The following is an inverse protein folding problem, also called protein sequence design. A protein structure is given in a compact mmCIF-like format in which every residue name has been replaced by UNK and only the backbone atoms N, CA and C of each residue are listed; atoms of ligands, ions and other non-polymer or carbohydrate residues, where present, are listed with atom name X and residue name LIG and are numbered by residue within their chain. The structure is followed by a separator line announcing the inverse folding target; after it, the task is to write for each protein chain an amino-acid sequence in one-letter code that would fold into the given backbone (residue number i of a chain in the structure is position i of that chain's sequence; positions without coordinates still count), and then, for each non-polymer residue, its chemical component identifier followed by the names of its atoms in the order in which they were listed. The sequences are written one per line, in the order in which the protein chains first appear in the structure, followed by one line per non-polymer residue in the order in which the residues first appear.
data_IF_412711962442
#
_entry.id   IF_412711962442
#
_cell.length_a   1.000
_cell.length_b   1.000
_cell.length_c   1.000
_cell.angle_alpha   90.00
_cell.angle_beta   90.00
_cell.angle_gamma   90.00
#
_symmetry.space_group_name_H-M   'P 1'
#
loop_
_entity.id
_entity.type
_entity.pdbx_description
1 polymer ?
#
# COMPACT_ATOMS: atom_id res chain seq x y z
N UNK A 1 -0.56 -7.68 65.40
CA UNK A 1 -1.25 -6.59 64.53
C UNK A 1 -0.09 -5.36 63.77
N UNK A 2 0.48 -4.75 64.85
CA UNK A 2 1.11 -3.18 64.09
C UNK A 2 1.92 -3.46 62.31
N UNK A 3 2.57 -4.66 62.88
CA UNK A 3 3.51 -4.65 61.74
C UNK A 3 2.63 -6.10 60.21
N UNK A 4 1.23 -5.96 60.44
CA UNK A 4 -0.02 -6.59 59.46
C UNK A 4 0.00 -5.46 58.32
N UNK A 5 -0.39 -4.15 59.04
CA UNK A 5 -0.63 -2.87 58.46
C UNK A 5 0.29 -2.06 57.91
N UNK A 6 1.73 -2.52 58.17
CA UNK A 6 2.71 -1.89 57.49
C UNK A 6 2.99 -2.69 56.08
N UNK A 7 2.80 -4.21 56.33
CA UNK A 7 3.08 -5.12 55.03
C UNK A 7 1.88 -5.05 54.02
N UNK A 8 0.37 -4.59 54.33
CA UNK A 8 -0.16 -4.43 53.47
C UNK A 8 -0.41 -3.01 52.99
N UNK A 9 0.56 -2.00 53.69
CA UNK A 9 0.73 -0.99 52.94
C UNK A 9 1.67 -1.10 51.68
N UNK A 10 3.09 -1.93 52.17
CA UNK A 10 3.78 -1.99 50.99
C UNK A 10 3.33 -2.85 49.57
N UNK A 11 2.44 -3.64 50.11
CA UNK A 11 1.37 -4.43 48.62
C UNK A 11 0.85 -3.43 48.33
N UNK A 12 -0.06 -2.37 48.77
CA UNK A 12 -0.84 -1.86 48.34
C UNK A 12 -0.13 -0.52 47.55
N UNK A 13 0.99 -0.46 47.82
CA UNK A 13 1.82 0.62 46.44
C UNK A 13 2.44 0.37 45.58
N UNK A 14 3.37 -1.37 45.91
CA UNK A 14 3.93 -1.63 45.12
C UNK A 14 3.42 -1.96 43.40
N UNK A 15 1.82 -1.95 43.22
CA UNK A 15 1.30 -2.43 41.80
C UNK A 15 0.84 -1.21 40.86
N UNK A 16 1.35 -0.40 41.28
CA UNK A 16 1.10 0.77 39.77
C UNK A 16 2.45 1.36 39.53
N UNK A 17 3.42 0.62 38.86
CA UNK A 17 4.50 0.70 37.67
C UNK A 17 4.39 0.69 36.47
N UNK A 18 3.70 1.36 35.73
CA UNK A 18 3.12 0.97 34.07
C UNK A 18 4.04 2.41 33.61
N UNK A 19 5.17 2.36 32.85
CA UNK A 19 6.05 2.71 31.63
C UNK A 19 6.49 1.81 30.82
N UNK A 20 6.11 2.03 29.68
CA UNK A 20 7.11 1.64 28.42
C UNK A 20 6.84 2.45 27.54
N UNK A 21 6.62 3.44 28.23
CA UNK A 21 7.49 5.15 27.41
C UNK A 21 6.93 5.93 26.92
N UNK A 22 6.62 7.31 26.98
CA UNK A 22 6.78 8.60 26.35
C UNK A 22 7.43 9.63 27.06
N UNK A 23 7.96 10.33 26.51
CA UNK A 23 8.83 11.79 27.31
C UNK A 23 9.05 12.53 26.06
N UNK A 24 8.82 14.16 27.06
CA UNK A 24 9.34 15.18 27.08
C UNK A 24 10.38 15.48 27.38
N UNK A 25 11.58 15.28 27.39
CA UNK A 25 13.12 15.21 28.12
C UNK A 25 13.46 14.61 28.98
N UNK A 26 13.23 13.43 29.47
CA UNK A 26 13.92 12.51 28.00
C UNK A 26 14.40 11.25 28.48
N UNK A 27 15.33 10.42 27.13
CA UNK A 27 15.88 9.43 27.86
C UNK A 27 17.36 9.75 26.77
N UNK A 28 18.85 9.76 27.67
CA UNK A 28 19.52 9.98 26.30
C UNK A 28 20.88 9.37 27.50
N UNK A 29 21.71 8.58 26.42
CA UNK A 29 23.54 8.39 27.11
C UNK A 29 24.30 8.07 25.68
N UNK A 30 23.65 8.58 24.30
CA UNK A 30 23.62 9.39 23.51
C UNK A 30 23.70 9.39 22.12
N UNK A 31 22.88 10.51 21.20
CA UNK A 31 23.40 10.24 19.84
C UNK A 31 23.43 11.80 19.79
N UNK A 32 24.75 12.43 19.80
CA UNK A 32 24.31 13.54 19.62
C UNK A 32 24.60 14.37 18.22
N UNK A 33 24.02 15.85 17.91
CA UNK A 33 23.77 16.32 16.39
C UNK A 33 23.20 14.94 15.52
N UNK A 34 22.45 14.25 15.79
CA UNK A 34 21.51 13.30 15.12
C UNK A 34 20.16 13.83 14.91
N UNK A 35 19.62 13.71 13.96
CA UNK A 35 18.06 13.39 13.79
C UNK A 35 17.42 12.22 14.05
N UNK A 36 18.12 11.42 14.85
CA UNK A 36 17.58 9.90 15.14
C UNK A 36 16.86 10.43 17.03
N UNK A 37 15.40 9.68 16.65
CA UNK A 37 14.69 9.76 17.99
C UNK A 37 15.01 8.65 18.58
N UNK A 38 14.86 7.50 17.72
CA UNK A 38 14.94 6.42 18.24
C UNK A 38 15.50 5.41 18.05
N UNK A 39 16.82 4.98 18.27
CA UNK A 39 18.09 3.83 17.83
C UNK A 39 17.13 2.71 18.37
N UNK A 40 17.31 1.82 17.40
CA UNK A 40 17.11 0.21 17.74
C UNK A 40 18.29 -1.04 17.59
N UNK A 41 19.20 -0.12 16.89
CA UNK A 41 20.88 -0.55 16.57
C UNK A 41 21.07 -1.27 17.77
N UNK A 42 21.67 -2.38 17.75
CA UNK A 42 22.42 -3.10 19.02
C UNK A 42 23.62 -3.81 18.17
N UNK A 43 24.42 -4.63 19.80
CA UNK A 43 25.58 -5.93 19.42
C UNK A 43 24.12 -6.72 18.47
N UNK A 44 23.06 -6.92 18.14
CA UNK A 44 22.18 -7.79 17.96
C UNK A 44 21.47 -7.58 16.56
N UNK A 45 22.41 -7.25 15.57
CA UNK A 45 22.36 -7.07 14.59
C UNK A 45 23.67 -7.77 13.03
N UNK A 46 23.53 -8.09 12.10
CA UNK A 46 24.36 -8.60 11.14
C UNK A 46 25.64 -7.99 11.49
N UNK A 47 25.64 -6.07 11.61
CA UNK A 47 26.42 -5.26 11.01
C UNK A 47 27.24 -5.29 12.01
N UNK A 48 26.70 -5.78 13.34
CA UNK A 48 27.65 -5.99 14.66
C UNK A 48 28.06 -7.69 15.05
N UNK A 49 27.98 -8.30 13.76
CA UNK A 49 28.84 -9.74 13.74
C UNK A 49 27.79 -10.82 14.20
N UNK A 50 26.20 -10.20 14.32
CA UNK A 50 25.01 -11.20 14.86
C UNK A 50 24.44 -12.05 14.11
N UNK A 51 24.19 -13.10 14.63
CA UNK A 51 23.39 -14.33 13.74
C UNK A 51 22.18 -14.06 13.19
N UNK A 52 21.59 -14.49 12.44
CA UNK A 52 20.04 -13.87 11.63
C UNK A 52 18.91 -13.80 12.29
N UNK A 53 18.75 -14.60 13.34
CA UNK A 53 17.59 -14.35 14.18
C UNK A 53 17.13 -13.92 15.82
N UNK A 54 18.27 -12.73 15.89
CA UNK A 54 18.61 -11.94 17.46
C UNK A 54 17.77 -10.75 17.17
N UNK A 55 18.22 -9.72 15.52
CA UNK A 55 17.49 -8.16 15.55
C UNK A 55 16.38 -8.28 16.13
N UNK A 56 16.23 -6.81 16.79
CA UNK A 56 15.13 -6.37 17.42
C UNK A 56 14.28 -5.48 15.99
N UNK A 57 12.89 -5.40 16.59
CA UNK A 57 11.93 -4.96 16.25
C UNK A 57 10.75 -3.89 16.76
N UNK A 58 10.07 -3.41 16.57
CA UNK A 58 8.96 -2.90 17.06
C UNK A 58 7.40 -3.33 17.07
N UNK A 59 6.74 -3.60 18.23
CA UNK A 59 5.53 -4.01 18.08
C UNK A 59 4.82 -3.01 18.49
N UNK A 60 3.58 -2.70 17.24
CA UNK A 60 2.64 -1.51 18.04
C UNK A 60 1.13 -2.29 17.52
N UNK A 61 0.87 -2.01 18.92
CA UNK A 61 -1.01 -2.41 19.19
C UNK A 61 -1.73 -1.77 17.82
N UNK A 62 -2.70 -3.00 17.59
CA UNK A 62 -3.68 -2.74 16.85
C UNK A 62 -4.76 -1.80 16.92
N UNK A 63 -4.64 -0.59 16.14
CA UNK A 63 -6.31 -0.12 15.87
C UNK A 63 -7.09 -0.34 14.90
N UNK A 64 -8.79 -0.20 15.40
CA UNK A 64 -9.80 0.00 14.17
C UNK A 64 -9.70 0.85 13.43
N UNK A 65 -9.57 1.29 12.23
CA UNK A 65 -9.18 2.37 11.61
C UNK A 65 -10.41 3.01 10.86
N UNK A 66 -11.42 1.86 10.90
CA UNK A 66 -12.53 2.09 10.53
C UNK A 66 -13.38 3.14 11.65
N UNK A 67 -13.20 2.55 12.53
CA UNK A 67 -14.06 3.35 14.20
C UNK A 67 -12.92 4.54 14.58
N UNK A 68 -11.55 4.42 14.45
CA UNK A 68 -10.67 5.02 15.54
C UNK A 68 -10.65 6.85 14.90
N UNK A 69 -11.17 7.32 16.71
CA UNK A 69 -11.17 8.72 16.63
C UNK A 69 -9.62 9.03 17.33
N UNK A 70 -9.37 10.54 16.86
CA UNK A 70 -8.27 11.32 17.99
C UNK A 70 -8.62 11.68 18.97
N UNK A 71 -8.22 11.11 20.32
CA UNK A 71 -8.13 12.18 21.59
C UNK A 71 -7.11 13.73 21.63
N UNK A 72 -7.79 14.70 21.69
CA UNK A 72 -7.14 15.64 21.01
C UNK A 72 -6.90 16.49 22.33
N UNK A 73 -7.59 15.90 23.48
CA UNK A 73 -7.61 16.66 24.16
C UNK A 73 -6.06 17.19 25.08
N UNK A 74 -4.96 16.82 24.39
CA UNK A 74 -3.34 17.14 24.61
C UNK A 74 -2.71 17.81 23.02
N UNK A 75 -3.62 18.04 21.70
CA UNK A 75 -3.53 18.52 20.77
C UNK A 75 -3.16 19.98 20.80
N UNK A 76 -2.01 20.48 21.46
CA UNK A 76 -1.54 21.37 21.85
C UNK A 76 -0.19 22.16 20.85
N UNK A 77 -0.04 23.34 21.43
CA UNK A 77 1.22 23.73 20.26
C UNK A 77 2.92 23.23 21.62
N UNK A 78 2.42 22.45 22.78
CA UNK A 78 3.97 22.05 23.15
C UNK A 78 3.32 20.58 23.37
N UNK A 79 2.41 19.85 23.46
CA UNK A 79 2.10 18.35 23.97
C UNK A 79 2.37 17.51 22.86
N UNK A 80 1.54 17.70 21.86
CA UNK A 80 1.44 17.45 20.45
C UNK A 80 1.45 18.49 19.56
N UNK A 81 2.07 19.18 19.09
CA UNK A 81 2.41 20.34 18.30
C UNK A 81 2.17 19.58 16.71
N UNK A 82 2.49 19.07 15.95
CA UNK A 82 1.86 18.37 15.34
C UNK A 82 0.99 17.50 14.67
N UNK A 83 -0.10 17.91 15.58
CA UNK A 83 -1.56 17.43 15.58
C UNK A 83 -2.01 16.06 15.12
N UNK A 84 -0.77 14.83 15.42
CA UNK A 84 -0.80 13.78 15.14
C UNK A 84 -0.34 13.32 13.47
N UNK A 85 0.55 14.50 12.74
CA UNK A 85 1.32 14.59 11.83
C UNK A 85 2.15 13.80 12.00
N UNK A 86 2.25 12.44 10.69
CA UNK A 86 3.10 11.44 10.91
C UNK A 86 3.09 10.17 11.94
N UNK A 87 1.56 10.34 13.26
CA UNK A 87 1.56 9.12 13.82
C UNK A 87 1.54 7.93 12.76
N UNK A 88 2.02 6.83 13.46
CA UNK A 88 2.01 5.40 13.13
C UNK A 88 1.05 4.26 13.62
N UNK A 89 0.57 3.19 12.55
CA UNK A 89 -0.62 2.96 13.64
C UNK A 89 -0.45 1.45 12.49
N UNK A 90 -0.87 0.34 13.57
CA UNK A 90 -1.03 -0.55 13.06
C UNK A 90 -2.66 -1.24 12.80
N UNK A 91 -3.44 -1.03 11.57
CA UNK A 91 -4.67 -1.36 11.18
C UNK A 91 -5.10 -2.67 11.43
N UNK A 92 -5.87 -3.19 12.09
CA UNK A 92 -6.65 -4.60 11.93
C UNK A 92 -7.68 -4.73 11.15
N UNK A 93 -8.51 -3.66 10.63
CA UNK A 93 -9.65 -4.12 9.67
C UNK A 93 -9.95 -3.58 8.40
N UNK A 94 -10.60 -4.19 7.67
CA UNK A 94 -10.78 -3.29 6.28
C UNK A 94 -12.30 -2.73 6.43
N UNK A 95 -12.35 -1.79 5.51
CA UNK A 95 -13.43 -0.79 5.16
C UNK A 95 -12.93 0.26 5.16
N UNK A 96 -14.26 1.33 5.19
CA UNK A 96 -13.49 2.85 5.13
C UNK A 96 -14.03 3.67 6.21
N UNK A 97 -12.75 4.57 6.66
CA UNK A 97 -12.88 4.97 7.46
C UNK A 97 -13.97 6.48 7.78
N UNK A 98 -14.68 6.60 8.67
CA UNK A 98 -15.35 7.40 9.21
C UNK A 98 -14.95 8.74 9.60
N UNK A 99 -16.03 9.97 8.89
CA UNK A 99 -15.56 11.50 8.52
C UNK A 99 -15.73 12.03 9.65
N UNK A 100 -16.91 12.09 10.86
CA UNK A 100 -17.06 12.63 11.39
C UNK A 100 -16.41 12.47 12.61
N UNK A 101 -16.29 13.83 13.93
CA UNK A 101 -16.09 14.39 14.97
C UNK A 101 -14.92 14.43 14.49
N UNK A 102 -13.51 13.51 15.59
CA UNK A 102 -12.28 13.94 15.83
C UNK A 102 -11.49 12.95 14.76
N UNK A 103 -11.99 13.03 13.24
CA UNK A 103 -11.34 12.15 12.27
C UNK A 103 -10.89 12.75 11.25
N UNK A 104 -9.96 12.02 10.45
CA UNK A 104 -9.85 12.59 8.99
C UNK A 104 -11.18 13.07 7.97
N UNK A 105 -11.61 14.58 7.61
CA UNK A 105 -12.78 14.85 6.57
C UNK A 105 -12.29 14.36 5.60
N UNK A 106 -11.45 13.57 4.73
CA UNK A 106 -11.83 12.33 4.34
C UNK A 106 -11.46 11.09 4.14
N UNK A 107 -12.61 10.31 4.11
CA UNK A 107 -12.97 9.17 3.81
C UNK A 107 -11.76 8.33 3.37
N UNK A 108 -11.35 7.08 3.99
CA UNK A 108 -10.16 6.26 3.19
C UNK A 108 -10.24 5.34 3.35
N UNK A 109 -10.20 4.10 2.35
CA UNK A 109 -10.85 2.77 2.19
C UNK A 109 -9.03 2.00 2.95
N UNK A 110 -9.09 1.39 3.87
CA UNK A 110 -8.19 0.88 4.85
C UNK A 110 -8.65 -1.15 4.71
N UNK A 111 -7.60 -1.34 4.48
CA UNK A 111 -7.04 -3.11 5.00
C UNK A 111 -6.22 -2.85 6.09
N UNK A 112 -6.06 -4.50 6.68
CA UNK A 112 -4.83 -4.84 7.50
C UNK A 112 -3.67 -4.29 7.43
N UNK A 113 -2.71 -3.42 7.83
CA UNK A 113 -1.18 -3.23 7.73
C UNK A 113 -0.78 -1.99 8.02
N UNK A 114 0.24 -1.62 8.54
CA UNK A 114 0.82 -0.48 8.52
C UNK A 114 -0.28 0.89 8.32
N UNK A 115 -0.01 2.25 8.80
CA UNK A 115 -0.75 3.05 8.08
C UNK A 115 -0.26 4.47 8.81
N UNK A 116 0.02 5.90 8.62
CA UNK A 116 0.84 7.20 8.76
C UNK A 116 -0.77 7.45 8.98
N UNK A 117 -0.72 8.91 9.89
CA UNK A 117 -1.56 10.16 9.55
C UNK A 117 -0.75 11.43 8.89
N UNK A 118 -1.09 11.65 7.78
CA UNK A 118 -0.67 12.52 6.96
C UNK A 118 -1.73 13.79 7.09
N UNK A 119 -1.00 14.65 8.00
CA UNK A 119 -1.81 16.58 8.49
C UNK A 119 -0.75 17.45 8.27
N UNK A 120 -0.45 17.51 7.58
CA UNK A 120 0.83 18.73 7.52
C UNK A 120 0.71 19.90 7.93
N UNK A 121 -0.68 20.80 7.80
CA UNK A 121 -1.58 21.45 8.26
C UNK A 121 -1.78 21.72 9.43
N UNK A 122 -2.18 20.35 10.34
CA UNK A 122 -2.03 20.35 11.72
C UNK A 122 -1.98 21.14 12.46
N UNK A 123 -0.83 21.36 12.61
CA UNK A 123 -0.18 22.96 13.36
C UNK A 123 -0.60 23.83 13.13
N UNK A 124 -0.70 24.27 12.01
CA UNK A 124 -1.60 25.84 11.27
C UNK A 124 -3.26 25.94 12.00
N UNK A 125 -3.64 25.33 11.73
CA UNK A 125 -5.61 24.51 12.17
C UNK A 125 -5.59 24.45 12.98
N UNK A 126 -4.62 23.85 14.38
CA UNK A 126 -5.42 23.65 15.64
C UNK A 126 -6.33 22.23 14.99
N UNK A 127 -5.95 21.41 14.51
CA UNK A 127 -6.79 20.45 13.62
C UNK A 127 -6.62 19.18 13.33
N UNK A 128 -6.87 18.00 13.54
CA UNK A 128 -7.15 16.99 12.93
C UNK A 128 -7.37 16.95 11.34
N UNK A 129 -8.11 17.71 11.13
CA UNK A 129 -8.79 18.16 9.64
C UNK A 129 -7.99 18.98 9.21
N UNK A 130 -7.51 18.77 7.85
CA UNK A 130 -8.11 17.31 6.74
C UNK A 130 -7.13 16.03 6.18
N UNK A 131 -6.45 16.07 7.82
CA UNK A 131 -5.87 15.00 7.65
C UNK A 131 -5.97 13.49 7.60
N UNK A 132 -5.24 12.75 6.70
CA UNK A 132 -5.88 11.83 6.00
C UNK A 132 -4.97 10.27 5.93
N UNK A 133 -5.32 8.95 6.58
CA UNK A 133 -4.55 7.77 6.57
C UNK A 133 -4.11 7.56 5.16
N UNK A 134 -2.52 7.22 5.71
CA UNK A 134 -1.99 6.62 4.23
C UNK A 134 -1.38 5.35 4.87
N UNK A 135 -1.26 4.17 3.65
CA UNK A 135 -0.63 3.21 4.01
C UNK A 135 0.89 3.49 4.25
N UNK A 136 1.55 2.89 5.05
CA UNK A 136 2.91 2.92 5.74
C UNK A 136 3.73 1.83 5.03
N UNK A 137 4.08 2.36 3.59
CA UNK A 137 4.44 0.95 2.73
C UNK A 137 3.31 0.25 1.90
N UNK A 138 3.15 0.12 0.71
CA UNK A 138 2.43 -0.51 0.23
C UNK A 138 3.08 -1.67 -0.85
N UNK A 139 2.57 -2.96 -1.01
CA UNK A 139 2.92 -3.86 -1.89
C UNK A 139 3.13 -3.01 -3.00
N UNK A 140 3.70 -2.44 -3.79
CA UNK A 140 4.00 -2.28 -5.53
C UNK A 140 3.00 -3.04 -6.24
N UNK A 141 3.35 -4.96 -5.98
CA UNK A 141 2.97 -6.01 -6.70
C UNK A 141 1.47 -5.67 -6.73
N UNK A 142 0.85 -5.73 -7.80
CA UNK A 142 -0.91 -5.62 -8.36
C UNK A 142 -0.49 -6.99 -8.98
N UNK A 143 -1.81 -7.56 -9.22
CA UNK A 143 -1.79 -9.51 -9.88
C UNK A 143 -2.47 -8.76 -10.73
N UNK A 144 -2.43 -9.02 -11.96
CA UNK A 144 -3.14 -8.89 -13.38
C UNK A 144 -4.08 -10.19 -13.26
N UNK A 145 -5.63 -10.12 -13.34
CA UNK A 145 -6.31 -11.31 -13.49
C UNK A 145 -7.37 -11.04 -15.09
N UNK A 146 -8.43 -11.97 -15.15
CA UNK A 146 -9.37 -11.73 -15.94
C UNK A 146 -10.01 -10.97 -15.75
N UNK A 147 -10.14 -10.31 -14.26
CA UNK A 147 -11.06 -9.11 -13.94
C UNK A 147 -9.99 -7.72 -13.96
N UNK A 148 -10.79 -7.07 -14.26
CA UNK A 148 -9.97 -5.79 -14.43
C UNK A 148 -9.12 -5.34 -13.06
N UNK A 149 -8.12 -4.78 -12.64
CA UNK A 149 -7.00 -4.75 -11.98
C UNK A 149 -6.54 -3.23 -12.04
N UNK A 150 -6.60 -2.19 -11.04
CA UNK A 150 -5.95 -1.05 -10.98
C UNK A 150 -4.70 -1.41 -11.19
N UNK A 151 -3.67 -1.33 -11.51
CA UNK A 151 -2.05 -0.73 -11.79
C UNK A 151 -1.48 0.18 -10.38
N UNK A 152 -0.14 0.33 -10.52
CA UNK A 152 0.84 1.19 -9.34
C UNK A 152 0.70 2.33 -10.78
N UNK A 153 0.62 2.15 -11.72
CA UNK A 153 0.70 3.36 -13.09
C UNK A 153 -0.20 4.43 -13.13
N UNK A 154 0.41 5.59 -13.26
CA UNK A 154 -0.80 6.75 -13.37
C UNK A 154 -0.61 7.55 -14.97
N UNK A 155 -1.23 7.95 -15.50
CA UNK A 155 -1.13 8.94 -16.66
C UNK A 155 -1.81 10.39 -16.32
N UNK A 156 -1.22 11.49 -16.33
CA UNK A 156 -2.16 12.68 -15.64
C UNK A 156 -2.74 12.06 -14.51
N UNK A 157 -2.57 11.72 -13.67
CA UNK A 157 -3.41 11.24 -12.30
C UNK A 157 -4.66 10.61 -12.30
N UNK A 158 -4.85 9.90 -13.68
CA UNK A 158 -5.60 8.92 -13.87
C UNK A 158 -5.08 7.54 -13.97
N UNK A 159 -5.64 6.50 -13.39
CA UNK A 159 -5.04 5.28 -13.33
C UNK A 159 -4.92 4.38 -14.39
N UNK A 160 -4.15 3.89 -14.78
CA UNK A 160 -4.30 2.24 -15.76
C UNK A 160 -4.79 1.73 -15.06
N UNK A 161 -5.40 0.49 -15.74
CA UNK A 161 -5.94 -0.80 -15.20
C UNK A 161 -5.44 -1.66 -16.20
N UNK A 162 -5.42 -3.41 -15.85
CA UNK A 162 -4.77 -3.84 -16.02
C UNK A 162 -5.74 -5.44 -16.72
N UNK A 163 -6.11 -6.15 -17.57
CA UNK A 163 -6.76 -7.23 -17.47
C UNK A 163 -5.55 -8.12 -18.26
N UNK A 164 -5.66 -9.62 -17.98
CA UNK A 164 -5.21 -10.66 -18.58
C UNK A 164 -6.66 -11.51 -19.21
N UNK A 165 -5.90 -12.31 -20.53
CA UNK A 165 -6.82 -13.37 -21.51
C UNK A 165 -5.33 -14.23 -22.13
N UNK A 166 -6.34 -15.07 -22.75
CA UNK A 166 -5.59 -15.76 -23.68
C UNK A 166 -5.46 -16.05 -25.05
N UNK A 167 -5.35 -15.74 -25.95
CA UNK A 167 -6.04 -15.91 -27.51
C UNK A 167 -5.23 -17.26 -28.08
N UNK A 168 -5.67 -17.59 -29.52
CA UNK A 168 -5.17 -18.42 -30.24
C UNK A 168 -4.81 -18.12 -31.57
N UNK A 169 -3.84 -18.40 -31.99
CA UNK A 169 -3.34 -18.35 -33.72
C UNK A 169 -3.47 -19.45 -34.68
N UNK A 170 -3.66 -19.68 -35.66
CA UNK A 170 -3.58 -20.33 -36.78
C UNK A 170 -2.41 -21.04 -37.44
N UNK A 171 -1.34 -19.88 -37.52
CA UNK A 171 0.15 -20.19 -38.08
C UNK A 171 0.01 -19.96 -39.53
N UNK A 172 -1.59 -19.22 -39.64
CA UNK A 172 -1.42 -18.57 -41.06
C UNK A 172 -1.85 -17.03 -41.54
N UNK A 173 -2.46 -16.74 -39.86
CA UNK A 173 -3.24 -15.11 -40.36
C UNK A 173 -2.25 -14.67 -38.95
N UNK A 174 -2.57 -13.33 -39.03
CA UNK A 174 -1.95 -12.11 -37.92
C UNK A 174 -3.02 -11.69 -36.76
N UNK A 175 -4.20 -12.67 -37.45
CA UNK A 175 -5.01 -12.27 -36.69
C UNK A 175 -5.35 -13.26 -35.45
N UNK A 176 -5.62 -13.10 -34.54
CA UNK A 176 -6.05 -13.94 -33.07
C UNK A 176 -7.85 -15.16 -34.21
N UNK A 177 -7.64 -16.08 -33.64
CA UNK A 177 -8.67 -17.36 -34.21
C UNK A 177 -10.06 -16.96 -32.70
N UNK A 178 -9.27 -17.10 -31.86
CA UNK A 178 -10.72 -16.75 -30.77
C UNK A 178 -9.38 -16.49 -29.91
N UNK A 179 -10.84 -16.10 -28.46
CA UNK A 179 -10.34 -15.01 -27.58
C UNK A 179 -10.47 -16.19 -25.82
N UNK A 180 -9.96 -16.21 -24.99
CA UNK A 180 -10.27 -17.34 -23.74
C UNK A 180 -10.40 -16.30 -22.66
N UNK A 181 -11.09 -15.72 -21.66
CA UNK A 181 -12.39 -16.07 -21.78
C UNK A 181 -13.23 -15.20 -22.66
N UNK A 182 -12.76 -14.14 -23.07
CA UNK A 182 -13.64 -13.28 -24.42
C UNK A 182 -12.12 -12.73 -24.56
N UNK A 183 -12.30 -11.41 -25.63
CA UNK A 183 -11.62 -10.84 -26.02
C UNK A 183 -11.77 -9.46 -24.69
N UNK A 184 -10.74 -9.08 -25.01
CA UNK A 184 -10.62 -7.47 -23.45
C UNK A 184 -10.81 -6.47 -23.69
N UNK A 185 -12.20 -5.97 -24.15
CA UNK A 185 -12.42 -4.36 -24.61
C UNK A 185 -12.52 -3.85 -23.68
N UNK A 186 -12.10 -2.58 -24.03
CA UNK A 186 -12.07 -1.28 -23.60
C UNK A 186 -13.22 -0.32 -23.45
N UNK A 187 -13.66 0.09 -22.28
CA UNK A 187 -14.37 1.30 -21.75
C UNK A 187 -14.73 2.04 -22.58
N UNK A 188 -15.26 2.68 -23.50
CA UNK A 188 -15.06 3.78 -24.51
C UNK A 188 -15.35 4.90 -23.31
N UNK A 189 -14.41 6.06 -23.51
CA UNK A 189 -14.28 7.30 -23.01
C UNK A 189 -13.51 8.27 -24.14
N UNK A 190 -13.48 9.30 -23.91
CA UNK A 190 -12.70 10.76 -23.99
C UNK A 190 -11.37 10.55 -23.58
N UNK A 191 -10.91 9.44 -22.18
CA UNK A 191 -9.66 9.10 -22.25
C UNK A 191 -8.93 7.88 -22.22
N UNK A 192 -9.88 7.09 -22.54
CA UNK A 192 -9.91 5.81 -22.74
C UNK A 192 -8.56 5.53 -24.07
N UNK A 193 -7.81 4.76 -23.61
CA UNK A 193 -6.90 4.30 -24.75
C UNK A 193 -5.62 3.31 -24.22
N UNK A 194 -5.20 2.61 -24.86
CA UNK A 194 -3.98 1.56 -24.82
C UNK A 194 -3.13 2.07 -24.39
N UNK A 195 -2.53 1.73 -22.75
CA UNK A 195 -1.25 1.78 -22.31
C UNK A 195 0.16 0.87 -23.35
N UNK A 196 -0.48 -0.46 -22.87
CA UNK A 196 0.41 -1.51 -23.22
C UNK A 196 -0.12 -2.50 -23.83
N UNK A 197 0.04 -3.90 -24.60
CA UNK A 197 -0.24 -5.21 -24.94
C UNK A 197 1.66 -5.71 -24.66
N UNK A 198 1.17 -6.44 -23.57
CA UNK A 198 2.11 -7.59 -23.82
C UNK A 198 1.53 -8.83 -23.62
N UNK A 199 2.12 -9.51 -24.83
CA UNK A 199 2.41 -11.40 -25.18
C UNK A 199 3.06 -11.92 -24.98
N UNK A 200 2.93 -13.56 -24.18
CA UNK A 200 3.54 -14.15 -23.74
C UNK A 200 3.55 -15.82 -24.27
N UNK A 201 4.38 -16.02 -24.69
CA UNK A 201 4.02 -18.27 -25.12
C UNK A 201 3.34 -18.73 -23.77
N UNK A 202 2.15 -19.28 -23.69
CA UNK A 202 1.63 -19.70 -22.72
C UNK A 202 2.00 -20.81 -21.78
N UNK A 203 2.18 -21.39 -20.87
CA UNK A 203 3.21 -21.83 -20.05
C UNK A 203 5.10 -21.94 -19.93
N UNK A 204 5.64 -20.96 -20.94
CA UNK A 204 7.07 -20.78 -21.01
C UNK A 204 7.59 -19.77 -19.90
N UNK A 205 6.57 -18.51 -19.42
CA UNK A 205 6.91 -17.21 -19.32
C UNK A 205 7.98 -16.33 -19.77
N UNK A 206 7.83 -16.66 -21.51
CA UNK A 206 8.76 -15.93 -22.19
C UNK A 206 7.66 -14.92 -22.85
N UNK A 207 7.98 -13.84 -22.49
CA UNK A 207 7.96 -12.57 -24.00
C UNK A 207 7.94 -12.99 -25.17
N UNK A 208 7.06 -12.49 -25.97
CA UNK A 208 7.09 -12.70 -27.33
C UNK A 208 6.42 -11.24 -28.11
N UNK A 209 6.09 -10.35 -27.22
CA UNK A 209 5.77 -9.23 -27.54
C UNK A 209 5.63 -8.23 -26.84
N UNK A 210 6.15 -6.50 -26.78
CA UNK A 210 6.13 -5.76 -25.89
C UNK A 210 5.04 -4.61 -26.78
N UNK A 211 3.81 -4.71 -27.11
CA UNK A 211 3.14 -4.38 -28.47
C UNK A 211 2.69 -5.41 -29.20
N UNK A 212 1.56 -4.68 -30.18
CA UNK A 212 0.99 -5.30 -31.04
C UNK A 212 0.94 -4.38 -32.64
N UNK A 213 0.47 -4.93 -33.39
CA UNK A 213 0.57 -3.62 -34.68
C UNK A 213 -0.95 -2.98 -34.36
N UNK A 214 -1.78 -3.46 -33.93
CA UNK A 214 -3.32 -2.68 -33.97
C UNK A 214 -4.19 -3.45 -32.81
N UNK A 215 -4.60 -2.51 -32.17
CA UNK A 215 -5.75 -2.67 -31.08
C UNK A 215 -7.33 -2.52 -31.30
N UNK A 216 -7.83 -2.98 -31.44
CA UNK A 216 -9.43 -2.25 -31.27
C UNK A 216 -9.63 -2.15 -30.12
N UNK A 217 -10.27 -1.02 -29.48
CA UNK A 217 -10.94 -0.88 -27.81
C UNK A 217 -12.24 -1.40 -27.60
N UNK A 218 -13.26 -1.29 -28.97
CA UNK A 218 -13.92 -1.56 -28.93
C UNK A 218 -14.91 -2.87 -28.88
N UNK A 219 -13.85 -3.66 -29.80
CA UNK A 219 -14.37 -5.38 -29.61
C UNK A 219 -13.01 -6.08 -29.13
N UNK A 220 -11.76 -5.92 -28.88
CA UNK A 220 -11.33 -5.82 -28.01
C UNK A 220 -10.14 -6.74 -29.12
N UNK A 221 -10.18 -6.70 -30.27
CA UNK A 221 -9.20 -7.62 -31.31
C UNK A 221 -7.99 -6.99 -31.54
N UNK A 222 -6.54 -7.99 -31.59
CA UNK A 222 -5.30 -7.69 -31.63
C UNK A 222 -4.87 -8.09 -32.78
N UNK A 223 -4.05 -7.41 -33.73
CA UNK A 223 -3.23 -7.82 -35.03
C UNK A 223 -1.66 -7.98 -34.38
N UNK A 224 -1.58 -9.28 -34.30
CA UNK A 224 0.28 -9.79 -34.03
C UNK A 224 1.14 -8.78 -34.76
N UNK A 225 2.34 -8.47 -33.76
CA UNK A 225 3.53 -8.11 -34.22
C UNK A 225 4.32 -6.61 -33.46
N UNK A 226 4.51 -5.81 -34.27
CA UNK A 226 5.22 -4.56 -33.73
C UNK A 226 4.33 -3.70 -34.43
N UNK A 227 4.08 -2.20 -33.89
CA UNK A 227 3.62 -0.69 -34.10
C UNK A 227 3.84 -0.57 -35.64
N UNK A 228 5.19 -1.09 -36.11
CA UNK A 228 5.52 -0.94 -37.41
C UNK A 228 5.72 -2.44 -38.55
N UNK A 229 4.94 -3.23 -38.30
CA UNK A 229 5.35 -4.78 -38.87
C UNK A 229 4.12 -5.60 -38.44
N UNK A 230 3.06 -6.27 -38.78
CA UNK A 230 1.99 -7.36 -38.72
C UNK A 230 3.22 -8.75 -38.76
N UNK A 231 3.08 -9.79 -38.06
CA UNK A 231 3.99 -11.12 -37.26
C UNK A 231 2.83 -12.00 -37.79
N UNK A 232 2.97 -12.93 -38.63
CA UNK A 232 2.27 -13.96 -38.07
C UNK A 232 2.93 -15.06 -37.13
N UNK A 233 2.09 -15.37 -35.70
CA UNK A 233 3.14 -16.19 -34.99
C UNK A 233 2.50 -17.54 -35.32
N UNK A 234 3.47 -18.58 -34.91
CA UNK A 234 3.22 -19.95 -34.61
C UNK A 234 1.79 -20.35 -34.27
N UNK A 235 1.05 -21.34 -34.74
CA UNK A 235 -0.34 -22.00 -34.31
C UNK A 235 0.39 -22.28 -32.98
N UNK A 236 -0.56 -22.07 -32.20
CA UNK A 236 -0.18 -22.24 -30.79
C UNK A 236 -1.57 -21.40 -30.03
N UNK A 237 -1.04 -21.34 -28.34
CA UNK A 237 -1.68 -20.47 -27.17
C UNK A 237 -1.04 -19.57 -26.86
N UNK A 238 -1.48 -18.32 -26.45
CA UNK A 238 -0.85 -17.17 -25.81
C UNK A 238 -1.54 -16.14 -24.99
N UNK A 239 -1.14 -16.12 -24.19
CA UNK A 239 -1.40 -15.30 -22.63
C UNK A 239 -1.00 -13.92 -23.64
N UNK A 240 -1.97 -12.73 -22.69
CA UNK A 240 -1.36 -11.67 -22.91
C UNK A 240 -2.45 -10.37 -21.78
N UNK A 241 -1.65 -9.90 -21.51
CA UNK A 241 -2.01 -8.71 -20.71
C UNK A 241 -2.13 -7.28 -21.53
N UNK A 242 -3.18 -6.47 -21.50
CA UNK A 242 -3.37 -5.20 -21.94
C UNK A 242 -3.67 -4.63 -20.84
N UNK A 243 -3.12 -3.00 -20.62
CA UNK A 243 -2.89 -1.72 -20.10
C UNK A 243 -3.50 -0.96 -20.61
N UNK A 244 -4.57 -0.19 -19.89
CA UNK A 244 -5.15 0.54 -20.36
C UNK A 244 -5.67 1.69 -19.32
N UNK A 245 -6.06 2.95 -20.12
CA UNK A 245 -7.04 4.48 -19.34
C UNK A 245 -8.38 4.02 -20.16
N UNK A 246 -9.15 4.11 -18.90
CA UNK A 246 -10.49 5.04 -19.33
C UNK A 246 -11.18 6.07 -18.99
#
# INVERSE_FOLDING_TARGET
MKNIFSFLAIVAFGSLINAQVNINNGFQTNINGSNVALDLSSAFSDESGAGPYIGKGIVIPSVDLVNFQFDISYADTSTLPTWFDGMIVYNRSTGTTLTTGNRSSTATAVTPGYYYFYNPNGSANGAVQPGVWRPLGSDPRFNVTTSETTTNTQINGAPVYAKKGTFTVSGSSTAPTSYTPAPITVPASGTAGIYRVTVYKAGTGSVFANGVYSYDITNGNLITGSPSMSVVYPAGTYDYVVEYTK
#
